data_IF_580670337638
#
_entry.id   IF_580670337638
#
_cell.length_a   1.000
_cell.length_b   1.000
_cell.length_c   1.000
_cell.angle_alpha   90.00
_cell.angle_beta   90.00
_cell.angle_gamma   90.00
#
_symmetry.space_group_name_H-M   'P 1'
#
loop_
_entity.id
_entity.type
_entity.pdbx_description
1 polymer ?
#
# COMPACT_ATOMS: atom_id res chain seq x y z
N UNK A 1 -25.84 -3.22 9.71
CA UNK A 1 -24.75 -2.46 10.33
C UNK A 1 -24.38 -3.93 11.30
N UNK A 2 -23.21 -4.00 12.06
CA UNK A 2 -22.91 -4.73 12.85
C UNK A 2 -22.82 -3.47 14.12
N UNK A 3 -23.16 -4.49 15.13
CA UNK A 3 -22.86 -3.62 16.39
C UNK A 3 -22.35 -4.39 17.63
N UNK A 4 -21.41 -3.50 18.44
CA UNK A 4 -20.68 -3.95 19.17
C UNK A 4 -21.46 -3.53 20.73
N UNK A 5 -22.14 -4.06 21.50
CA UNK A 5 -22.94 -4.08 22.50
C UNK A 5 -22.36 -4.62 23.97
N UNK A 6 -22.00 -3.41 24.97
CA UNK A 6 -20.99 -3.13 25.76
C UNK A 6 -21.90 -3.17 26.91
N UNK A 7 -22.02 -3.75 27.93
CA UNK A 7 -22.05 -4.04 29.45
C UNK A 7 -21.33 -3.86 30.27
N UNK A 8 -21.39 -2.45 31.03
CA UNK A 8 -20.10 -2.55 32.23
C UNK A 8 -20.16 -3.42 33.09
N UNK A 9 -19.17 -3.93 33.72
CA UNK A 9 -18.73 -5.00 34.31
C UNK A 9 -17.50 -5.12 35.48
N UNK A 10 -17.12 -4.14 35.90
CA UNK A 10 -16.20 -3.33 36.62
C UNK A 10 -14.86 -3.43 35.89
N UNK A 11 -13.50 -3.25 36.45
CA UNK A 11 -12.17 -3.24 35.97
C UNK A 11 -12.07 -4.54 35.30
N UNK A 12 -10.94 -4.18 33.90
CA UNK A 12 -10.28 -5.32 33.02
C UNK A 12 -9.44 -6.20 34.04
N UNK A 13 -9.14 -7.74 34.41
CA UNK A 13 -8.09 -8.24 34.92
C UNK A 13 -7.78 -9.14 33.67
N UNK A 14 -6.55 -9.57 33.24
CA UNK A 14 -6.19 -10.36 32.07
C UNK A 14 -4.68 -10.26 31.77
N UNK A 15 -4.85 -10.54 30.37
CA UNK A 15 -3.61 -10.63 29.44
C UNK A 15 -4.19 -10.97 28.07
N UNK A 16 -3.31 -10.00 27.74
CA UNK A 16 -3.72 -10.36 25.91
C UNK A 16 -1.79 -10.06 24.96
N UNK A 17 -2.60 -10.69 24.08
CA UNK A 17 -1.30 -11.04 23.08
C UNK A 17 -1.35 -10.00 22.04
N UNK A 18 -0.43 -9.24 21.83
CA UNK A 18 -0.20 -8.12 20.98
C UNK A 18 0.05 -8.70 19.40
N UNK A 19 -0.98 -8.47 18.51
CA UNK A 19 -0.80 -8.64 17.18
C UNK A 19 0.11 -7.64 16.52
N UNK A 20 0.62 -8.43 15.22
CA UNK A 20 1.47 -7.35 14.19
C UNK A 20 0.94 -6.25 13.80
N UNK A 21 1.82 -5.14 13.66
CA UNK A 21 1.44 -3.65 13.39
C UNK A 21 1.12 -3.90 11.98
N UNK A 22 -0.39 -3.65 11.89
CA UNK A 22 -1.03 -3.71 10.38
C UNK A 22 -0.03 -1.97 9.71
N UNK A 23 0.17 -0.91 9.67
CA UNK A 23 0.86 0.10 9.27
C UNK A 23 2.49 -0.77 8.73
N UNK A 24 2.54 -1.56 9.73
CA UNK A 24 4.07 -1.79 9.02
C UNK A 24 3.81 -3.02 8.16
N UNK A 25 3.08 -4.01 7.85
CA UNK A 25 2.07 -5.43 6.95
C UNK A 25 2.07 -4.81 5.92
N UNK A 26 1.20 -3.69 5.59
CA UNK A 26 1.04 -3.02 4.59
C UNK A 26 2.12 -2.30 3.44
N UNK A 27 2.83 -1.61 4.16
CA UNK A 27 4.37 -0.97 2.82
C UNK A 27 5.00 -2.54 2.83
N UNK A 28 5.03 -3.59 3.58
CA UNK A 28 6.09 -4.57 3.65
C UNK A 28 5.56 -5.86 2.32
N UNK A 29 4.16 -5.69 2.43
CA UNK A 29 2.96 -5.98 1.01
C UNK A 29 3.11 -5.62 0.00
N UNK A 30 3.05 -4.16 -0.11
CA UNK A 30 3.49 -3.45 -1.05
C UNK A 30 5.30 -3.71 -1.95
N UNK A 31 5.75 -3.80 -0.93
CA UNK A 31 7.04 -3.85 -1.17
C UNK A 31 7.64 -5.07 -1.97
N UNK A 32 6.52 -6.08 -1.89
CA UNK A 32 6.75 -7.29 -2.07
C UNK A 32 6.47 -7.19 -3.65
N UNK A 33 5.79 -6.19 -4.27
CA UNK A 33 5.90 -6.45 -5.69
C UNK A 33 7.25 -5.35 -6.55
N UNK A 34 8.58 -5.54 -5.82
CA UNK A 34 9.56 -5.19 -5.81
C UNK A 34 10.67 -6.54 -6.33
N UNK A 35 10.08 -7.81 -5.77
CA UNK A 35 10.56 -9.47 -6.11
C UNK A 35 10.19 -10.11 -6.63
N UNK A 36 10.87 -10.60 -7.55
CA UNK A 36 10.71 -11.86 -8.73
C UNK A 36 10.54 -13.10 -7.63
N UNK A 37 11.49 -13.33 -6.46
CA UNK A 37 11.26 -14.48 -5.53
C UNK A 37 10.28 -14.20 -4.85
N UNK A 38 9.67 -15.16 -4.69
CA UNK A 38 8.82 -16.24 -3.16
C UNK A 38 9.12 -15.58 -2.19
N UNK A 39 7.93 -14.19 -1.21
CA UNK A 39 8.49 -13.93 0.15
C UNK A 39 7.59 -14.65 1.23
N UNK A 40 8.22 -14.79 1.94
CA UNK A 40 7.48 -15.15 3.33
C UNK A 40 7.25 -13.84 4.48
N UNK A 41 5.87 -13.49 4.91
CA UNK A 41 5.86 -12.22 5.69
C UNK A 41 4.95 -13.07 7.14
N UNK A 42 5.67 -13.12 8.36
CA UNK A 42 4.95 -13.57 9.59
C UNK A 42 4.30 -12.21 10.33
N UNK A 43 3.25 -13.32 11.43
CA UNK A 43 2.66 -12.33 12.31
C UNK A 43 2.11 -10.93 11.94
N UNK A 44 1.39 -11.56 10.28
CA UNK A 44 0.36 -10.39 9.64
C UNK A 44 -1.34 -10.22 10.05
N UNK A 45 -1.13 -8.90 10.99
CA UNK A 45 -3.26 -9.47 11.44
C UNK A 45 -4.02 -9.52 10.49
N UNK A 46 -4.73 -10.36 11.12
CA UNK A 46 -6.20 -10.25 10.49
C UNK A 46 -6.88 -9.40 10.47
N UNK A 47 -6.64 -8.33 9.55
CA UNK A 47 -7.91 -7.21 9.48
C UNK A 47 -7.99 -7.04 8.54
N UNK A 48 -9.20 -5.84 8.18
CA UNK A 48 -9.71 -5.56 6.91
C UNK A 48 -8.73 -4.75 5.87
N UNK A 49 -8.29 -3.99 6.34
CA UNK A 49 -7.06 -3.29 4.84
C UNK A 49 -5.99 -4.40 4.69
N UNK A 50 -5.47 -5.20 5.68
CA UNK A 50 -4.75 -6.53 4.75
C UNK A 50 -5.40 -7.23 3.68
N UNK A 51 -6.68 -7.68 4.18
CA UNK A 51 -7.27 -8.44 3.17
C UNK A 51 -7.31 -7.66 1.77
N UNK A 52 -7.88 -6.18 1.96
CA UNK A 52 -7.84 -5.84 1.11
C UNK A 52 -6.74 -5.23 -0.10
N UNK A 53 -5.48 -5.36 0.67
CA UNK A 53 -4.58 -5.30 0.51
C UNK A 53 -3.99 -6.36 -0.46
N UNK A 54 -4.02 -7.59 -0.07
CA UNK A 54 -4.00 -8.91 -0.50
C UNK A 54 -4.89 -9.45 -1.51
N UNK A 55 -6.05 -9.27 -1.71
CA UNK A 55 -6.92 -8.52 -3.03
C UNK A 55 -6.60 -7.46 -4.22
N UNK A 56 -5.76 -7.14 -3.53
CA UNK A 56 -5.08 -5.78 -5.04
C UNK A 56 -4.45 -6.06 -5.47
N UNK A 57 -3.31 -7.04 -4.68
CA UNK A 57 -2.18 -8.09 -4.66
C UNK A 57 -2.22 -9.13 -5.90
N UNK A 58 -3.49 -9.76 -6.26
CA UNK A 58 -4.11 -10.91 -6.47
C UNK A 58 -4.41 -10.30 -7.89
N UNK A 59 -4.96 -9.21 -7.90
CA UNK A 59 -5.78 -8.32 -9.14
C UNK A 59 -4.88 -7.61 -10.08
N UNK A 60 -3.61 -7.20 -9.15
CA UNK A 60 -2.27 -7.35 -10.10
C UNK A 60 -1.46 -8.45 -10.70
N UNK A 61 -1.75 -9.72 -10.54
CA UNK A 61 -1.36 -10.85 -10.99
C UNK A 61 -0.61 -11.72 -9.94
N UNK A 62 -0.58 -10.68 -8.85
CA UNK A 62 0.33 -11.78 -7.48
C UNK A 62 -0.59 -13.27 -7.10
N UNK A 63 0.29 -14.27 -6.82
CA UNK A 63 -0.29 -15.40 -6.31
C UNK A 63 0.23 -15.03 -4.39
N UNK A 64 -1.09 -15.14 -3.86
CA UNK A 64 -1.45 -14.97 -2.14
C UNK A 64 -1.88 -15.90 -1.48
N UNK A 65 -1.03 -16.94 -0.80
CA UNK A 65 -0.86 -18.03 0.09
C UNK A 65 -1.27 -17.26 1.79
N UNK A 66 -1.91 -17.98 2.08
CA UNK A 66 -2.45 -17.33 3.96
C UNK A 66 -2.33 -18.40 4.64
N UNK A 67 -2.10 -18.17 5.36
CA UNK A 67 -1.77 -19.61 6.68
C UNK A 67 -1.68 -18.53 8.19
N UNK A 68 -3.14 -18.68 8.45
CA UNK A 68 -2.84 -17.59 9.94
C UNK A 68 -2.63 -16.23 9.58
N UNK A 69 -1.17 -15.99 10.60
CA UNK A 69 -0.61 -14.72 10.82
C UNK A 69 0.57 -14.80 9.71
N UNK A 70 1.05 -16.11 8.80
CA UNK A 70 1.88 -16.11 7.64
C UNK A 70 1.16 -16.16 6.60
N UNK A 71 1.84 -15.11 5.77
CA UNK A 71 1.65 -15.00 4.36
C UNK A 71 2.80 -15.64 3.71
N UNK A 72 2.33 -15.98 2.51
CA UNK A 72 3.44 -16.50 0.67
C UNK A 72 3.01 -15.83 0.05
N UNK A 73 3.85 -14.55 -0.80
CA UNK A 73 3.58 -13.34 -1.79
C UNK A 73 4.38 -14.27 -2.76
N UNK A 74 4.16 -14.30 -4.02
CA UNK A 74 4.98 -14.66 -5.01
C UNK A 74 4.81 -13.33 -6.62
N UNK A 75 5.37 -12.37 -6.77
CA UNK A 75 5.21 -11.58 -7.63
C UNK A 75 5.90 -11.82 -9.15
N UNK A 76 6.55 -12.46 -9.38
CA UNK A 76 7.34 -12.64 -10.98
C UNK A 76 5.84 -12.86 -11.96
N UNK A 77 4.91 -12.97 -11.98
CA UNK A 77 4.06 -13.57 -12.68
C UNK A 77 2.67 -12.02 -12.59
N UNK A 78 3.62 -10.67 -12.57
CA UNK A 78 2.52 -9.73 -12.53
C UNK A 78 2.08 -9.54 -13.40
N UNK A 79 0.46 -9.29 -14.24
CA UNK A 79 -0.27 -8.74 -15.64
C UNK A 79 -0.81 -7.74 -15.27
N UNK A 80 -0.79 -6.68 -14.32
CA UNK A 80 -1.16 -5.47 -14.46
C UNK A 80 -0.53 -4.74 -13.28
N UNK A 81 -0.68 -3.36 -13.91
CA UNK A 81 -0.09 -2.08 -13.23
C UNK A 81 -1.04 -1.23 -12.65
N UNK A 82 -2.34 -1.57 -13.21
CA UNK A 82 -3.35 -0.80 -12.83
C UNK A 82 -3.84 -1.23 -10.98
N UNK A 83 -4.03 -0.25 -10.33
CA UNK A 83 -4.41 -0.71 -8.44
C UNK A 83 -6.26 -0.11 -8.98
N UNK A 84 -7.66 -0.73 -9.47
CA UNK A 84 -8.80 -0.29 -9.27
C UNK A 84 -9.14 0.66 -8.05
N UNK A 85 -10.01 1.60 -8.78
CA UNK A 85 -10.46 2.59 -7.72
C UNK A 85 -11.70 2.07 -7.08
N UNK A 86 -12.46 0.94 -6.79
CA UNK A 86 -13.22 0.07 -5.83
C UNK A 86 -12.52 -0.72 -5.00
N UNK A 87 -11.15 -0.67 -5.01
CA UNK A 87 -10.50 -1.03 -3.92
C UNK A 87 -10.29 -0.48 -3.01
N UNK A 88 -9.60 0.89 -3.79
CA UNK A 88 -8.41 1.79 -3.25
C UNK A 88 -9.45 2.66 -2.65
N UNK A 89 -10.75 2.95 -3.36
CA UNK A 89 -11.37 3.95 -2.23
C UNK A 89 -11.93 3.33 -0.73
N UNK A 90 -11.66 1.94 -0.46
CA UNK A 90 -12.03 1.40 1.01
C UNK A 90 -10.25 1.18 1.13
N UNK A 91 -8.92 1.70 1.23
CA UNK A 91 -7.90 1.36 1.87
C UNK A 91 -7.20 3.07 1.09
N UNK A 92 -6.90 4.08 2.04
CA UNK A 92 -6.05 4.50 1.64
C UNK A 92 -4.47 4.22 1.52
N UNK A 93 -3.91 3.46 1.89
CA UNK A 93 -2.97 2.73 1.85
C UNK A 93 -2.37 2.30 0.87
N UNK A 94 -3.43 1.96 -0.21
CA UNK A 94 -3.63 1.23 -1.44
C UNK A 94 -2.05 2.68 -2.46
N UNK A 95 -2.30 3.48 -2.20
CA UNK A 95 -1.30 4.73 -2.81
C UNK A 95 0.10 3.79 -2.61
N UNK A 96 0.61 2.85 -1.31
CA UNK A 96 1.62 2.23 -1.10
C UNK A 96 2.36 1.10 -2.82
N UNK A 97 1.16 0.64 -3.51
CA UNK A 97 1.70 0.15 -4.77
C UNK A 97 2.19 0.84 -6.10
N UNK A 98 1.98 2.35 -5.80
CA UNK A 98 2.37 3.16 -6.81
C UNK A 98 4.33 3.01 -6.87
N UNK A 99 4.72 3.72 -5.87
CA UNK A 99 6.36 3.04 -5.57
C UNK A 99 6.90 2.02 -6.58
N UNK A 100 6.65 0.82 -6.08
CA UNK A 100 7.41 -0.27 -6.07
C UNK A 100 7.00 -0.88 -7.51
N UNK A 101 5.38 -0.82 -8.10
CA UNK A 101 5.28 -1.16 -9.24
C UNK A 101 5.56 0.33 -10.27
N UNK A 102 5.89 1.75 -10.36
CA UNK A 102 6.92 2.44 -11.02
C UNK A 102 8.09 1.85 -11.30
N UNK A 103 8.81 1.51 -9.76
CA UNK A 103 10.00 1.28 -10.08
C UNK A 103 10.74 0.37 -10.51
N UNK A 104 9.95 -1.17 -10.46
CA UNK A 104 10.19 -2.25 -11.03
C UNK A 104 9.45 -2.34 -12.87
N UNK A 105 8.37 -2.23 -12.59
CA UNK A 105 7.78 -1.80 -14.35
C UNK A 105 7.87 -0.86 -15.33
N UNK A 106 8.18 0.31 -14.81
CA UNK A 106 8.87 1.89 -15.19
C UNK A 106 7.31 2.09 -15.78
N UNK A 107 5.47 2.01 -15.20
CA UNK A 107 4.55 2.13 -15.35
C UNK A 107 3.71 1.80 -13.79
N UNK A 108 2.73 2.90 -13.82
CA UNK A 108 1.85 2.81 -12.71
C UNK A 108 0.68 3.63 -13.02
N UNK A 109 -0.81 3.23 -12.52
CA UNK A 109 -1.93 3.41 -13.11
C UNK A 109 -2.35 3.24 -11.23
N UNK A 110 -2.72 4.33 -10.50
CA UNK A 110 -3.17 3.81 -9.11
C UNK A 110 -4.31 4.50 -8.54
N UNK A 111 -5.29 4.55 -8.36
CA UNK A 111 -6.36 5.58 -8.02
C UNK A 111 -5.70 6.47 -7.18
N UNK A 112 -6.74 7.56 -7.07
CA UNK A 112 -6.23 8.77 -6.04
C UNK A 112 -7.14 8.10 -4.59
N UNK A 113 -6.81 8.36 -3.65
CA UNK A 113 -7.28 7.50 -2.39
C UNK A 113 -8.10 9.08 -2.26
N UNK A 114 -9.81 8.51 -1.97
CA UNK A 114 -11.13 9.50 -2.02
C UNK A 114 -10.40 10.24 -0.57
N UNK A 115 -11.72 11.09 -0.32
CA UNK A 115 -11.68 12.05 0.83
C UNK A 115 -12.02 11.32 1.71
N UNK A 116 -11.43 11.60 3.12
CA UNK A 116 -11.44 11.45 4.10
C UNK A 116 -11.86 12.12 5.35
N UNK A 117 -12.83 11.53 6.24
CA UNK A 117 -13.74 11.71 6.88
C UNK A 117 -12.51 12.55 7.84
N UNK A 118 -11.36 12.18 8.50
CA UNK A 118 -10.18 12.15 9.71
C UNK A 118 -9.90 14.16 9.34
N UNK A 119 -9.81 13.72 7.53
CA UNK A 119 -9.53 15.34 7.66
C UNK A 119 -8.55 15.56 5.93
N UNK A 120 -7.92 16.40 5.65
CA UNK A 120 -7.04 16.69 4.12
C UNK A 120 -6.08 15.93 4.55
N UNK A 121 -5.93 15.23 3.64
CA UNK A 121 -4.42 13.73 3.37
C UNK A 121 -4.19 13.91 2.06
N UNK A 122 -3.60 14.96 1.33
CA UNK A 122 -3.16 14.98 -0.36
C UNK A 122 -1.77 14.10 -0.33
N UNK A 123 -1.88 13.23 -1.55
CA UNK A 123 -1.03 12.63 -2.25
C UNK A 123 0.29 13.34 -2.61
N UNK A 124 0.17 14.75 -2.36
CA UNK A 124 1.06 15.44 -3.29
C UNK A 124 2.39 15.12 -3.04
N UNK A 125 2.76 14.67 -2.04
CA UNK A 125 4.30 14.59 -1.55
C UNK A 125 4.53 12.98 -2.30
N UNK A 126 4.05 12.12 -2.49
CA UNK A 126 4.38 11.31 -3.17
C UNK A 126 4.62 11.49 -4.60
N UNK A 127 3.80 12.14 -5.16
CA UNK A 127 4.18 12.71 -6.57
C UNK A 127 5.18 13.15 -6.95
N UNK A 128 5.18 14.63 -6.64
CA UNK A 128 6.27 15.18 -6.63
C UNK A 128 7.91 14.87 -6.09
N UNK A 129 7.51 13.66 -5.49
CA UNK A 129 9.12 13.50 -5.00
C UNK A 129 9.24 12.15 -5.89
N UNK A 130 8.43 11.49 -7.08
CA UNK A 130 8.58 10.61 -7.61
C UNK A 130 8.83 11.20 -9.38
N UNK A 131 8.19 12.29 -9.13
CA UNK A 131 8.62 13.28 -10.41
C UNK A 131 10.22 13.60 -10.48
N UNK A 132 10.15 14.73 -9.22
CA UNK A 132 11.99 14.65 -8.86
C UNK A 132 12.75 13.39 -9.32
N UNK A 133 12.26 12.09 -9.04
CA UNK A 133 12.85 11.11 -9.36
C UNK A 133 13.17 10.35 -10.91
N UNK A 134 12.03 11.38 -11.72
CA UNK A 134 12.16 11.24 -13.79
C UNK A 134 10.55 10.99 -13.93
N UNK A 135 10.18 10.49 -12.99
CA UNK A 135 8.32 10.36 -13.12
C UNK A 135 8.11 11.25 -14.22
N UNK A 136 7.46 10.60 -15.48
CA UNK A 136 5.93 11.61 -15.38
C UNK A 136 4.30 11.08 -15.08
N UNK A 137 4.13 12.13 -14.45
CA UNK A 137 2.36 11.99 -13.94
C UNK A 137 1.63 12.84 -14.13
N UNK A 138 0.98 11.98 -14.50
CA UNK A 138 -0.54 12.66 -14.90
C UNK A 138 -1.56 12.13 -13.89
N UNK A 139 -3.15 12.93 -13.91
CA UNK A 139 -3.94 12.73 -13.14
C UNK A 139 -5.00 12.68 -14.15
N UNK A 140 -5.73 11.72 -14.33
CA UNK A 140 -6.55 11.23 -15.31
C UNK A 140 -7.82 10.67 -14.36
N UNK A 141 -8.72 11.34 -14.76
CA UNK A 141 -10.13 10.29 -14.17
C UNK A 141 -10.11 10.29 -12.65
N UNK A 142 -9.80 11.02 -12.14
CA UNK A 142 -9.13 9.96 -10.56
C UNK A 142 -8.22 9.03 -10.50
N UNK A 143 -7.56 9.33 -11.05
CA UNK A 143 -6.01 8.05 -11.32
C UNK A 143 -4.69 8.46 -11.60
N UNK A 144 -3.89 8.91 -10.75
CA UNK A 144 -1.84 8.81 -10.94
C UNK A 144 -1.75 7.69 -12.31
N UNK A 145 -1.87 8.62 -13.79
CA UNK A 145 -1.29 7.70 -14.34
C UNK A 145 0.31 7.82 -14.06
N UNK A 146 1.48 7.36 -13.82
CA UNK A 146 2.99 7.43 -14.08
C UNK A 146 3.32 6.32 -14.97
N UNK A 147 4.29 7.19 -14.95
CA UNK A 147 5.26 6.66 -16.27
C UNK A 147 7.17 6.86 -16.30
N UNK A 148 7.78 6.08 -16.45
CA UNK A 148 9.67 6.78 -16.36
C UNK A 148 9.90 6.00 -17.60
N UNK A 149 10.50 6.57 -18.80
CA UNK A 149 11.07 6.45 -19.78
C UNK A 149 12.75 5.33 -18.90
N UNK A 150 13.31 4.33 -18.94
CA UNK A 150 14.04 3.35 -18.57
C UNK A 150 13.77 2.90 -16.68
N UNK A 151 14.64 3.84 -15.87
CA UNK A 151 14.33 3.58 -14.39
C UNK A 151 14.39 4.88 -14.02
N UNK A 152 13.63 5.08 -12.77
CA UNK A 152 13.73 5.74 -11.92
C UNK A 152 15.12 6.16 -11.49
N UNK A 153 15.51 7.06 -11.24
CA UNK A 153 16.82 8.03 -10.64
C UNK A 153 17.08 8.40 -9.03
N UNK A 154 18.31 8.40 -8.74
CA UNK A 154 17.70 8.34 -7.30
C UNK A 154 18.17 10.12 -7.17
N UNK A 155 17.50 10.82 -6.55
CA UNK A 155 17.14 12.63 -6.15
C UNK A 155 17.65 12.90 -4.90
N UNK A 156 18.10 14.15 -4.42
CA UNK A 156 17.90 14.49 -3.24
C UNK A 156 16.38 15.03 -3.19
N UNK A 157 15.42 14.64 -2.14
CA UNK A 157 14.43 14.94 -1.58
C UNK A 157 13.40 15.09 -0.36
N UNK A 158 13.76 16.66 -0.34
CA UNK A 158 13.33 16.69 1.05
C UNK A 158 11.86 17.50 1.29
N UNK A 159 11.54 16.69 2.10
CA UNK A 159 9.94 16.72 2.77
C UNK A 159 9.67 18.18 3.07
N UNK A 160 8.55 18.86 2.47
CA UNK A 160 8.10 20.01 3.56
C UNK A 160 7.31 19.85 4.76
N UNK A 161 7.12 18.60 4.74
CA UNK A 161 5.99 17.93 5.86
C UNK A 161 6.62 16.66 6.06
N UNK A 162 6.26 16.23 7.45
CA UNK A 162 6.31 14.63 7.61
C UNK A 162 5.29 14.14 7.25
N UNK A 163 5.84 12.56 6.22
CA UNK A 163 4.99 11.60 5.83
C UNK A 163 5.34 10.41 5.77
N UNK A 164 4.75 9.87 6.53
CA UNK A 164 4.74 7.69 7.11
C UNK A 164 5.00 7.61 5.05
N UNK A 165 3.62 7.66 4.57
CA UNK A 165 3.17 6.95 3.32
C UNK A 165 4.57 7.37 2.03
N UNK A 166 4.71 8.71 2.36
CA UNK A 166 5.57 8.92 0.72
C UNK A 166 7.02 8.88 1.60
N UNK A 167 7.05 8.40 2.38
CA UNK A 167 8.34 8.10 2.78
C UNK A 167 8.77 6.38 2.54
N UNK A 168 7.38 6.17 3.20
CA UNK A 168 7.32 4.80 2.99
C UNK A 168 7.36 4.03 0.98
N UNK A 169 6.99 4.77 0.24
CA UNK A 169 6.62 4.72 -0.92
C UNK A 169 7.77 5.15 -1.91
N UNK A 170 8.91 6.12 -1.25
CA UNK A 170 10.01 7.18 -2.12
C UNK A 170 11.03 5.87 -1.46
N UNK A 171 10.59 4.59 -0.21
CA UNK A 171 11.97 4.06 -0.06
C UNK A 171 11.90 2.68 -1.24
N UNK A 172 10.95 2.40 -1.01
CA UNK A 172 10.10 1.21 -2.07
C UNK A 172 10.96 1.95 -3.54
#
# INVERSE_FOLDING_TARGET
MEQIIITGNGPLHGEVSIAGAKNAALPIIAAALLSAEPLRISNVPAVRDIDTALRLMAMLGASVERDDDELLLRCDAITSVRAPYELVKTMRGAILMLGPLLARFGEARVSLPGGCAIGSRPVDLHLKALEAMGAEIEIVEGYVHASVKGRLKGADIRFDKVSVGATENLLM
#
